data_IF_485791016252
#
_entry.id   IF_485791016252
#
_cell.length_a   1.000
_cell.length_b   1.000
_cell.length_c   1.000
_cell.angle_alpha   90.00
_cell.angle_beta   90.00
_cell.angle_gamma   90.00
#
_symmetry.space_group_name_H-M   'P 1'
#
loop_
_entity.id
_entity.type
_entity.pdbx_description
1 polymer ?
#
# COMPACT_ATOMS: atom_id res chain seq x y z
N UNK A 1 -7.87 -0.11 -10.84
CA UNK A 1 -8.70 0.32 -10.96
C UNK A 1 -9.69 0.21 -9.68
N UNK A 2 -9.52 -0.43 -8.46
CA UNK A 2 -10.09 -0.80 -7.36
C UNK A 2 -10.66 0.44 -6.32
N UNK A 3 -9.41 1.11 -6.13
CA UNK A 3 -9.31 1.80 -4.85
C UNK A 3 -10.25 3.33 -5.17
N UNK A 4 -9.53 3.80 -5.86
CA UNK A 4 -10.14 5.50 -6.32
C UNK A 4 -11.97 5.43 -6.31
N UNK A 5 -12.65 4.76 -7.21
CA UNK A 5 -13.70 4.47 -7.07
C UNK A 5 -14.83 4.48 -5.62
N UNK A 6 -14.15 4.35 -4.88
CA UNK A 6 -14.80 4.13 -3.42
C UNK A 6 -14.51 5.33 -2.66
N UNK A 7 -13.25 5.91 -3.21
CA UNK A 7 -12.50 7.19 -2.36
C UNK A 7 -13.32 8.35 -3.13
N UNK A 8 -13.55 7.94 -4.19
CA UNK A 8 -14.10 9.20 -4.74
C UNK A 8 -15.89 10.06 -4.21
N UNK A 9 -15.95 8.79 -3.66
CA UNK A 9 -17.26 9.22 -2.88
C UNK A 9 -17.13 9.82 -1.27
N UNK A 10 -17.14 11.28 -1.54
CA UNK A 10 -16.92 12.45 -1.07
C UNK A 10 -17.07 11.76 0.78
N UNK A 11 -18.67 11.25 1.29
CA UNK A 11 -18.83 10.61 2.67
C UNK A 11 -17.90 10.10 2.88
N UNK A 12 -17.44 8.97 2.19
CA UNK A 12 -16.52 7.79 2.84
C UNK A 12 -15.28 8.40 2.71
N UNK A 13 -14.40 9.48 1.95
CA UNK A 13 -13.28 10.40 2.14
C UNK A 13 -13.27 10.68 3.48
N UNK A 14 -14.59 11.81 3.67
CA UNK A 14 -14.45 12.57 5.19
C UNK A 14 -14.64 11.78 6.13
N UNK A 15 -14.64 10.21 6.15
CA UNK A 15 -15.56 9.34 7.39
C UNK A 15 -13.87 8.80 7.83
N UNK A 16 -12.97 8.73 6.37
CA UNK A 16 -11.58 7.66 6.75
C UNK A 16 -10.73 8.94 7.36
N UNK A 17 -11.15 10.29 7.11
CA UNK A 17 -10.04 11.47 7.48
C UNK A 17 -10.72 11.90 9.33
N UNK A 18 -11.77 11.92 9.60
CA UNK A 18 -12.45 11.76 10.35
C UNK A 18 -11.91 10.77 11.98
N UNK A 19 -11.48 9.47 11.04
CA UNK A 19 -11.31 8.52 12.00
C UNK A 19 -9.94 8.72 12.98
N UNK A 20 -10.29 7.75 13.82
CA UNK A 20 -8.95 7.88 14.34
C UNK A 20 -8.37 6.33 14.17
N UNK A 21 -8.55 5.57 13.40
CA UNK A 21 -8.18 4.36 12.84
C UNK A 21 -7.14 4.51 12.43
N UNK A 22 -6.14 3.62 12.60
CA UNK A 22 -4.64 3.75 11.67
C UNK A 22 -5.32 3.39 10.32
N UNK A 23 -4.99 4.14 9.12
CA UNK A 23 -4.95 4.51 8.25
C UNK A 23 -3.49 3.73 7.36
N UNK A 24 -4.10 2.48 6.45
CA UNK A 24 -3.08 2.30 6.08
C UNK A 24 -2.88 1.98 4.35
N UNK A 25 -2.29 2.27 3.73
CA UNK A 25 -2.38 2.24 2.20
C UNK A 25 -1.90 0.81 1.98
N UNK A 26 -2.08 -0.32 1.38
CA UNK A 26 -1.41 -1.37 0.87
C UNK A 26 -0.96 -0.45 -0.49
N UNK A 27 0.12 -0.44 -0.75
CA UNK A 27 0.28 -0.62 -2.36
C UNK A 27 0.60 -1.59 -3.09
N UNK A 28 -0.07 -2.11 -4.46
CA UNK A 28 0.17 -3.08 -4.90
C UNK A 28 1.79 -3.37 -5.31
N UNK A 29 2.06 -5.24 -5.14
CA UNK A 29 3.24 -5.39 -5.38
C UNK A 29 3.96 -5.12 -7.08
N UNK A 30 2.63 -5.70 -8.09
CA UNK A 30 3.10 -5.48 -9.51
C UNK A 30 2.27 -4.54 -9.77
N UNK A 31 2.55 -4.12 -11.19
CA UNK A 31 2.05 -3.07 -12.24
C UNK A 31 1.36 -4.29 -12.81
N UNK A 32 0.01 -3.20 -13.09
CA UNK A 32 -1.15 -3.84 -13.89
C UNK A 32 -0.99 -3.36 -15.72
N UNK A 33 -0.39 -4.30 -15.92
CA UNK A 33 -0.92 -3.73 -17.51
C UNK A 33 -1.81 -3.31 -18.45
N UNK A 34 -1.24 -2.07 -18.61
CA UNK A 34 -2.82 -1.28 -19.15
C UNK A 34 -3.27 0.03 -18.34
N UNK A 35 -2.71 -0.22 -16.88
CA UNK A 35 -3.24 0.67 -16.55
C UNK A 35 -2.00 0.92 -15.29
N UNK A 36 -1.28 0.67 -14.81
CA UNK A 36 0.08 1.15 -13.75
C UNK A 36 1.03 1.11 -14.43
N UNK A 37 1.73 1.27 -15.72
CA UNK A 37 2.87 0.42 -16.77
C UNK A 37 3.64 1.86 -15.60
N UNK A 38 5.26 1.22 -15.27
CA UNK A 38 5.65 2.11 -14.44
C UNK A 38 5.42 3.23 -13.62
N UNK A 39 4.52 2.98 -12.53
CA UNK A 39 4.27 3.52 -11.76
C UNK A 39 4.91 2.97 -10.32
N UNK A 40 5.63 3.64 -9.94
CA UNK A 40 6.14 3.58 -8.19
C UNK A 40 5.28 3.11 -7.48
N UNK A 41 5.56 3.17 -6.01
CA UNK A 41 4.57 2.90 -4.92
C UNK A 41 3.96 4.97 -4.89
N UNK A 42 5.38 5.70 -4.68
CA UNK A 42 4.52 7.01 -5.25
C UNK A 42 3.60 7.44 -5.86
N UNK A 43 3.85 6.83 -7.42
CA UNK A 43 2.75 7.66 -8.37
C UNK A 43 1.57 6.98 -8.09
N UNK A 44 1.27 6.01 -7.26
CA UNK A 44 -0.33 5.37 -6.87
C UNK A 44 -0.58 6.11 -5.59
N UNK A 45 0.70 6.32 -4.88
CA UNK A 45 0.03 7.55 -3.54
C UNK A 45 -0.97 8.77 -4.18
N UNK A 46 0.23 9.47 -5.09
CA UNK A 46 0.31 10.63 -5.56
C UNK A 46 -0.69 10.65 -6.15
N UNK A 47 -1.43 9.87 -7.09
CA UNK A 47 -2.69 10.18 -7.73
C UNK A 47 -4.28 9.84 -6.75
N UNK A 48 -4.05 9.24 -5.90
CA UNK A 48 -5.12 8.71 -4.66
C UNK A 48 -5.28 10.64 -4.18
N UNK A 49 -4.26 11.07 -3.93
CA UNK A 49 -4.36 12.24 -3.13
C UNK A 49 -4.65 13.45 -4.07
N UNK A 50 -3.74 13.77 -4.83
CA UNK A 50 -4.36 14.03 -6.12
C UNK A 50 -5.96 14.62 -6.54
N UNK A 51 -6.76 12.98 -6.12
CA UNK A 51 -8.31 13.00 -6.61
C UNK A 51 -9.10 13.60 -5.28
N UNK A 52 -8.68 12.78 -4.40
CA UNK A 52 -9.64 12.77 -2.98
C UNK A 52 -8.87 13.92 -1.98
N UNK A 53 -7.89 14.56 -2.34
CA UNK A 53 -6.75 15.32 -1.08
C UNK A 53 -5.83 14.69 -0.19
N UNK A 54 -4.98 15.37 0.36
CA UNK A 54 -3.75 14.89 1.15
C UNK A 54 -4.38 13.58 2.64
N UNK A 55 -3.36 13.28 3.48
CA UNK A 55 -3.82 12.92 4.77
C UNK A 55 -4.66 12.17 4.85
N UNK A 56 -5.05 11.29 4.06
CA UNK A 56 -6.34 10.16 4.06
C UNK A 56 -5.34 8.63 4.72
N UNK A 57 -3.92 8.84 4.65
CA UNK A 57 -3.64 7.49 4.95
C UNK A 57 -2.40 7.96 5.81
N UNK A 58 -2.21 7.10 7.45
CA UNK A 58 -1.05 7.28 8.01
C UNK A 58 0.25 6.43 7.66
N UNK A 59 -0.22 5.33 7.24
CA UNK A 59 1.27 4.79 6.79
C UNK A 59 0.99 4.11 5.31
N UNK A 60 2.10 4.07 4.35
CA UNK A 60 1.66 3.07 2.71
C UNK A 60 2.92 1.91 3.60
N UNK A 61 2.03 1.09 2.98
CA UNK A 61 2.92 -0.65 3.33
C UNK A 61 3.19 -1.17 1.72
N UNK A 62 4.42 -1.11 1.64
CA UNK A 62 4.96 -1.09 0.16
C UNK A 62 5.94 -2.57 0.63
N UNK A 63 5.91 -3.60 -0.56
CA UNK A 63 6.67 -4.29 -0.68
C UNK A 63 8.58 -4.24 -1.06
N UNK A 64 9.36 -4.86 -0.45
CA UNK A 64 10.82 -4.72 -0.32
C UNK A 64 11.54 -5.93 -1.19
N UNK A 65 10.30 -7.09 -1.23
CA UNK A 65 10.98 -8.65 -1.54
C UNK A 65 11.02 -8.26 -3.14
N UNK A 66 12.35 -9.32 -3.80
CA UNK A 66 12.27 -9.38 -4.96
C UNK A 66 12.45 -10.68 -5.15
N UNK A 67 11.61 -11.72 -6.29
CA UNK A 67 12.37 -12.79 -6.40
C UNK A 67 13.46 -13.00 -7.71
N UNK A 68 14.37 -13.56 -7.68
CA UNK A 68 15.53 -13.61 -9.47
C UNK A 68 14.44 -14.06 -10.28
N UNK A 69 13.53 -14.76 -10.07
CA UNK A 69 12.25 -14.89 -11.24
C UNK A 69 11.90 -13.42 -11.62
N UNK A 70 12.69 -12.90 -12.74
CA UNK A 70 11.38 -12.14 -13.05
C UNK A 70 10.67 -12.34 -14.53
N UNK A 71 9.55 -12.84 -14.48
CA UNK A 71 8.71 -13.33 -15.68
C UNK A 71 8.22 -12.61 -16.33
N UNK A 72 8.42 -12.48 -17.77
CA UNK A 72 8.03 -11.58 -18.89
C UNK A 72 6.36 -10.82 -18.90
N UNK A 73 6.10 -11.14 -17.55
CA UNK A 73 4.23 -11.14 -17.57
C UNK A 73 4.08 -9.74 -16.81
N UNK A 74 4.55 -8.97 -15.94
CA UNK A 74 4.71 -8.08 -14.43
C UNK A 74 5.61 -7.45 -14.39
N UNK A 75 5.80 -6.49 -14.04
CA UNK A 75 6.91 -5.37 -14.05
C UNK A 75 6.27 -5.08 -11.48
N UNK A 76 7.39 -5.52 -10.92
CA UNK A 76 7.41 -4.82 -9.92
C UNK A 76 7.25 -3.41 -9.59
N UNK A 77 6.47 -3.00 -8.50
CA UNK A 77 6.05 -1.67 -7.85
C UNK A 77 7.07 -1.72 -7.13
N UNK A 78 8.20 -0.49 -7.56
CA UNK A 78 9.27 0.00 -6.51
C UNK A 78 8.71 1.40 -5.62
N UNK A 79 9.28 0.74 -4.08
CA UNK A 79 8.80 1.80 -3.54
C UNK A 79 10.05 3.24 -3.71
N UNK A 80 9.88 4.05 -4.11
CA UNK A 80 10.76 4.74 -4.58
C UNK A 80 11.48 6.13 -3.62
N UNK A 81 12.71 6.78 -3.41
CA UNK A 81 13.19 7.83 -2.38
C UNK A 81 12.25 8.95 -2.31
N UNK A 82 11.48 9.06 -3.15
CA UNK A 82 11.22 10.33 -2.66
C UNK A 82 9.51 10.27 -2.41
N UNK A 83 9.01 9.41 -1.74
CA UNK A 83 8.05 9.04 -1.53
C UNK A 83 8.10 8.83 0.11
N UNK A 84 9.15 8.86 0.68
CA UNK A 84 9.36 8.82 1.77
C UNK A 84 9.96 10.04 2.48
N UNK A 85 9.99 11.71 2.05
CA UNK A 85 9.53 12.71 2.06
C UNK A 85 8.10 13.28 2.24
N UNK A 86 7.14 12.53 1.56
CA UNK A 86 5.69 12.86 1.92
C UNK A 86 4.90 11.93 2.63
N UNK A 87 5.42 10.64 2.81
CA UNK A 87 4.53 9.30 3.71
C UNK A 87 5.62 8.80 4.79
N UNK A 88 4.89 8.38 5.97
CA UNK A 88 5.82 7.12 6.48
C UNK A 88 5.55 6.06 5.80
N UNK A 89 6.41 5.23 5.22
CA UNK A 89 6.96 3.96 4.97
C UNK A 89 7.14 3.05 5.53
N UNK A 90 5.99 1.99 5.86
CA UNK A 90 6.78 0.60 5.64
C UNK A 90 6.99 -0.54 4.93
N UNK A 91 7.93 -1.16 4.89
CA UNK A 91 8.57 -1.54 3.64
C UNK A 91 8.87 -3.13 4.73
N UNK A 92 7.76 -4.25 3.91
CA UNK A 92 8.37 -5.99 4.30
C UNK A 92 8.21 -6.63 2.61
N UNK A 93 8.60 -7.67 3.59
CA UNK A 93 8.43 -9.03 2.16
C UNK A 93 6.63 -9.42 2.08
N UNK A 94 6.17 -9.01 0.99
CA UNK A 94 4.34 -9.18 1.24
C UNK A 94 4.41 -10.09 -0.09
N UNK A 95 5.00 -10.74 -0.75
CA UNK A 95 5.34 -11.71 -1.78
C UNK A 95 4.97 -12.66 -1.96
N UNK A 96 3.53 -13.82 -2.57
CA UNK A 96 3.26 -14.82 -2.68
C UNK A 96 4.46 -15.75 -3.73
N UNK A 97 5.00 -16.71 -2.56
CA UNK A 97 6.13 -17.55 -3.42
C UNK A 97 5.53 -17.86 -4.53
N UNK A 98 4.28 -18.68 -4.55
CA UNK A 98 3.65 -19.49 -5.88
C UNK A 98 3.47 -18.49 -6.41
N UNK A 99 2.76 -17.44 -6.16
CA UNK A 99 2.28 -16.34 -7.10
C UNK A 99 2.48 -15.04 -6.83
N UNK A 100 3.66 -14.55 -7.57
CA UNK A 100 4.28 -13.64 -7.45
C UNK A 100 4.39 -12.17 -7.51
N UNK A 101 3.19 -11.91 -8.51
CA UNK A 101 2.06 -10.66 -8.58
C UNK A 101 1.00 -10.10 -7.92
N UNK A 102 1.28 -11.19 -6.78
CA UNK A 102 0.00 -10.56 -5.79
C UNK A 102 0.60 -10.95 -4.46
N UNK A 103 -0.01 -10.55 -3.49
CA UNK A 103 0.26 -10.75 -1.93
C UNK A 103 -0.32 -11.86 -1.48
N UNK A 104 1.28 -12.16 -0.55
CA UNK A 104 0.60 -13.15 0.61
C UNK A 104 -0.61 -13.13 1.58
N UNK A 105 -1.22 -13.51 1.59
CA UNK A 105 -2.47 -12.97 2.55
C UNK A 105 -2.27 -13.53 4.11
N UNK A 106 -0.92 -14.57 4.30
CA UNK A 106 -0.52 -14.56 6.08
C UNK A 106 0.96 -13.61 6.06
N UNK A 107 1.68 -13.32 5.17
CA UNK A 107 2.17 -12.28 5.48
C UNK A 107 2.15 -10.83 5.38
N UNK A 108 1.11 -10.54 4.56
CA UNK A 108 0.20 -9.03 4.88
C UNK A 108 -0.52 -8.94 5.74
N UNK A 109 -1.17 -10.36 6.67
CA UNK A 109 -2.02 -9.91 7.97
C UNK A 109 -0.89 -10.22 8.97
N UNK A 110 0.35 -10.58 8.93
CA UNK A 110 1.59 -10.49 10.13
C UNK A 110 2.04 -9.18 10.37
N UNK A 111 2.09 -8.36 8.90
CA UNK A 111 2.51 -7.14 8.80
C UNK A 111 2.00 -6.07 9.52
N UNK A 112 0.57 -6.44 9.15
CA UNK A 112 -1.09 -5.47 9.89
C UNK A 112 -1.17 -5.39 10.87
N UNK A 113 -1.09 -6.73 11.71
CA UNK A 113 -1.35 -6.97 12.72
C UNK A 113 0.22 -6.08 13.73
N UNK A 114 1.48 -6.21 12.97
CA UNK A 114 2.25 -6.14 14.05
C UNK A 114 2.43 -4.57 13.82
N UNK A 115 2.03 -3.68 12.96
CA UNK A 115 1.71 -2.18 12.72
C UNK A 115 0.66 -1.78 13.52
N UNK A 116 -0.47 -2.79 13.41
CA UNK A 116 -1.38 -2.61 14.74
C UNK A 116 -0.96 -2.24 15.92
N UNK A 117 -0.14 -3.72 16.50
CA UNK A 117 0.28 -3.52 18.15
C UNK A 117 1.43 -2.52 18.22
N UNK A 118 2.40 -1.92 17.65
CA UNK A 118 3.27 -1.10 17.31
C UNK A 118 2.53 0.37 17.94
N UNK A 119 1.52 1.07 17.16
CA UNK A 119 0.98 1.88 17.28
C UNK A 119 -0.16 1.88 18.72
N UNK A 120 -0.58 0.42 18.99
CA UNK A 120 -1.49 0.76 20.10
C UNK A 120 -0.86 0.02 21.45
N UNK A 121 0.80 -0.44 21.74
CA UNK A 121 0.82 -0.95 22.68
C UNK A 121 0.27 -2.36 22.50
N UNK A 122 1.09 -3.46 23.25
CA UNK A 122 0.75 -4.56 23.38
C UNK A 122 -1.16 -4.43 24.17
N UNK A 123 -1.60 -5.28 23.09
CA UNK A 123 -2.90 -5.78 23.97
C UNK A 123 -2.92 -6.27 24.66
N UNK A 124 -2.78 -5.62 25.89
CA UNK A 124 -3.30 -6.43 27.36
C UNK A 124 -4.56 -6.67 26.88
N UNK A 125 -5.29 -7.84 26.87
CA UNK A 125 -6.35 -8.53 27.21
C UNK A 125 -6.50 -8.95 28.59
#
# INVERSE_FOLDING_TARGET
TSILPNLLVKDISAAIRASQALKIYVCNVATQAGETENFSCGDHARVIDDHVGSDLFDIILANNATLAVSKKNFQWVKADAELSTQYLIHLADLIDEEHPWRHSSQKLAQTLIALLQERTGPLTL
#
